data_IF_124230471295
#
_entry.id   IF_124230471295
#
_cell.length_a   1.000
_cell.length_b   1.000
_cell.length_c   1.000
_cell.angle_alpha   90.00
_cell.angle_beta   90.00
_cell.angle_gamma   90.00
#
_symmetry.space_group_name_H-M   'P 1'
#
loop_
_entity.id
_entity.type
_entity.pdbx_description
1 polymer ?
#
# COMPACT_ATOMS: atom_id res chain seq x y z
N UNK A 1 10.09 -1.47 -2.73
CA UNK A 1 10.48 -2.47 -4.01
C UNK A 1 9.53 -3.19 -3.93
N UNK A 2 9.07 -3.92 -5.13
CA UNK A 2 8.11 -4.80 -5.32
C UNK A 2 9.11 -6.18 -6.56
N UNK A 3 9.09 -7.15 -5.88
CA UNK A 3 9.20 -8.18 -6.39
C UNK A 3 8.01 -9.00 -7.38
N UNK A 4 8.58 -9.88 -8.64
CA UNK A 4 7.46 -10.76 -8.91
C UNK A 4 8.55 -11.61 -9.33
N UNK A 5 8.87 -13.09 -8.70
CA UNK A 5 9.80 -13.83 -8.92
C UNK A 5 11.12 -13.07 -8.26
N UNK A 6 12.43 -13.90 -8.11
CA UNK A 6 13.03 -13.35 -7.38
C UNK A 6 13.95 -12.70 -8.44
N UNK A 7 14.25 -12.26 -10.01
CA UNK A 7 14.97 -12.02 -10.47
C UNK A 7 14.21 -10.51 -11.34
N UNK A 8 13.07 -10.23 -10.57
CA UNK A 8 12.36 -8.42 -11.26
C UNK A 8 12.07 -8.15 -10.00
N UNK A 9 12.13 -6.89 -10.07
CA UNK A 9 12.06 -6.04 -8.87
C UNK A 9 11.68 -4.34 -9.58
N UNK A 10 10.29 -4.10 -9.02
CA UNK A 10 10.09 -2.68 -9.67
C UNK A 10 10.57 -1.93 -8.09
N UNK A 11 11.02 -0.35 -8.29
CA UNK A 11 11.01 0.55 -6.99
C UNK A 11 11.03 1.69 -7.49
N UNK A 12 10.59 2.30 -6.63
CA UNK A 12 9.65 3.80 -6.65
C UNK A 12 10.03 4.06 -4.93
N UNK A 13 10.46 5.39 -5.18
CA UNK A 13 10.41 5.87 -3.88
C UNK A 13 9.54 6.94 -3.45
N UNK A 14 9.38 7.15 -2.25
CA UNK A 14 7.86 8.22 -1.96
C UNK A 14 8.96 9.40 -0.27
N UNK A 15 8.34 10.32 -0.20
CA UNK A 15 8.32 10.99 0.92
C UNK A 15 8.58 10.06 1.97
N UNK A 16 9.37 10.28 2.69
CA UNK A 16 9.21 9.43 4.35
C UNK A 16 8.55 10.50 5.34
N UNK A 17 7.52 9.71 5.93
CA UNK A 17 6.45 10.14 6.67
C UNK A 17 7.31 10.50 8.01
N UNK A 18 9.28 10.31 8.15
CA UNK A 18 9.27 10.92 9.35
C UNK A 18 9.93 12.40 9.16
N UNK A 19 9.52 12.52 8.19
CA UNK A 19 10.00 14.22 7.83
C UNK A 19 9.45 15.47 8.14
N UNK A 20 7.93 15.10 7.96
CA UNK A 20 7.06 16.11 8.57
C UNK A 20 5.67 15.66 8.66
N UNK A 21 5.19 14.48 8.26
CA UNK A 21 4.16 13.88 8.19
C UNK A 21 3.09 14.25 7.10
N UNK A 22 3.39 14.79 6.33
CA UNK A 22 2.46 15.94 4.84
C UNK A 22 3.15 15.15 3.71
N UNK A 23 2.11 13.96 3.56
CA UNK A 23 1.95 13.67 2.05
C UNK A 23 2.37 14.71 1.02
N UNK A 24 2.93 14.14 -0.03
CA UNK A 24 3.28 15.36 -0.91
C UNK A 24 2.02 14.96 -2.42
N UNK A 25 1.33 16.07 -2.53
CA UNK A 25 0.40 15.19 -3.85
C UNK A 25 0.33 15.62 -5.35
N UNK A 26 -0.09 15.30 -6.04
CA UNK A 26 0.33 15.99 -7.48
C UNK A 26 -1.13 16.34 -8.19
N UNK A 27 -1.16 17.10 -8.90
CA UNK A 27 -2.22 17.63 -9.56
C UNK A 27 -3.71 16.72 -9.30
N UNK A 28 -3.41 15.36 -9.34
CA UNK A 28 -4.55 14.79 -9.59
C UNK A 28 -4.86 14.19 -8.23
N UNK A 29 -3.78 14.55 -7.35
CA UNK A 29 -4.08 14.20 -5.50
C UNK A 29 -3.40 13.04 -5.35
N UNK A 30 -3.38 12.72 -6.44
CA UNK A 30 -2.07 11.08 -6.00
C UNK A 30 -0.64 11.11 -5.31
N UNK A 31 -0.28 10.07 -4.43
CA UNK A 31 0.79 10.73 -3.37
C UNK A 31 2.19 10.54 -4.60
N UNK A 32 2.64 11.63 -4.37
CA UNK A 32 4.27 11.68 -5.45
C UNK A 32 4.95 10.60 -5.23
N UNK A 33 5.63 9.90 -6.35
CA UNK A 33 6.46 8.75 -6.61
C UNK A 33 7.50 9.34 -7.25
N UNK A 34 8.76 8.54 -7.13
CA UNK A 34 9.82 8.55 -7.92
C UNK A 34 10.53 7.48 -8.11
N UNK A 35 10.46 7.65 -9.33
CA UNK A 35 11.09 5.63 -9.73
C UNK A 35 12.69 5.85 -9.57
N UNK A 36 13.07 4.31 -9.16
CA UNK A 36 14.22 4.19 -8.33
C UNK A 36 15.12 2.94 -9.37
N UNK A 37 16.33 3.02 -9.69
CA UNK A 37 16.73 1.82 -10.51
C UNK A 37 17.40 1.52 -8.96
N UNK A 38 17.82 0.08 -8.89
CA UNK A 38 18.09 -0.68 -7.99
C UNK A 38 19.63 -0.85 -8.40
N UNK A 39 20.90 -1.04 -7.31
CA UNK A 39 22.05 -1.21 -7.96
C UNK A 39 22.00 -2.45 -7.88
N UNK A 40 22.75 -3.34 -7.75
CA UNK A 40 23.47 -4.96 -8.06
C UNK A 40 23.56 -5.20 -6.48
N UNK A 41 23.68 -4.81 -5.13
CA UNK A 41 23.05 -4.91 -4.17
C UNK A 41 21.91 -4.87 -3.76
N UNK A 42 20.97 -3.76 -3.88
CA UNK A 42 19.80 -3.86 -3.94
C UNK A 42 18.73 -5.55 -4.79
N UNK A 43 19.34 -5.41 -5.46
CA UNK A 43 18.91 -6.67 -6.72
C UNK A 43 19.08 -8.28 -6.10
N UNK A 44 20.33 -8.24 -5.60
CA UNK A 44 20.25 -9.11 -4.59
C UNK A 44 19.89 -9.42 -3.06
N UNK A 45 19.48 -8.17 -2.75
CA UNK A 45 18.63 -7.82 -1.20
C UNK A 45 17.00 -8.28 -1.77
N UNK A 46 16.45 -7.66 -3.49
CA UNK A 46 15.25 -8.29 -3.70
C UNK A 46 15.14 -9.79 -4.08
N UNK A 47 15.87 -10.47 -4.31
CA UNK A 47 16.13 -12.00 -4.92
C UNK A 47 16.18 -12.83 -3.35
N UNK A 48 16.86 -12.30 -2.36
CA UNK A 48 17.14 -12.86 -1.09
C UNK A 48 15.30 -12.92 -0.44
N UNK A 49 14.98 -11.71 -0.21
CA UNK A 49 13.85 -11.14 0.28
C UNK A 49 12.46 -12.29 -0.18
N UNK A 50 12.71 -12.60 -1.42
CA UNK A 50 11.44 -12.94 -1.70
C UNK A 50 11.84 -14.66 -1.66
N UNK A 51 12.75 -15.30 -2.01
CA UNK A 51 12.93 -16.17 -1.48
C UNK A 51 13.08 -16.85 -0.27
N UNK A 52 13.46 -15.70 0.75
CA UNK A 52 13.65 -16.06 2.14
C UNK A 52 11.81 -16.34 3.17
N UNK A 53 11.45 -15.36 2.36
CA UNK A 53 9.78 -15.16 2.66
C UNK A 53 8.89 -16.12 1.67
N UNK A 54 9.44 -16.73 0.70
CA UNK A 54 8.43 -17.52 0.11
C UNK A 54 7.53 -16.99 -0.55
N UNK A 55 7.71 -15.39 -0.70
CA UNK A 55 6.42 -14.72 -1.74
C UNK A 55 7.49 -14.33 -2.98
N UNK A 56 6.58 -14.69 -4.01
CA UNK A 56 6.65 -14.60 -5.33
C UNK A 56 6.13 -13.22 -5.78
N UNK A 57 5.22 -12.62 -4.97
CA UNK A 57 5.06 -11.08 -5.47
C UNK A 57 5.33 -10.69 -4.17
N UNK A 58 6.35 -9.63 -3.73
CA UNK A 58 6.34 -8.95 -2.04
C UNK A 58 7.01 -7.36 -2.48
N UNK A 59 6.06 -7.46 -1.24
CA UNK A 59 6.31 -5.40 -1.19
C UNK A 59 7.48 -5.32 -0.04
N UNK A 60 8.74 -4.53 -0.15
CA UNK A 60 9.43 -4.45 1.28
C UNK A 60 10.07 -2.80 0.99
N UNK A 61 10.46 -2.30 1.94
CA UNK A 61 10.93 -1.12 2.12
C UNK A 61 12.22 -0.98 2.51
N UNK A 62 13.43 0.01 1.78
CA UNK A 62 14.03 -0.13 1.81
C UNK A 62 14.67 1.45 2.21
N UNK A 63 15.96 1.70 2.71
CA UNK A 63 16.44 2.55 3.53
C UNK A 63 17.85 3.06 2.63
N UNK A 64 18.36 3.97 2.11
CA UNK A 64 19.36 4.26 1.45
C UNK A 64 20.37 5.31 2.38
N UNK A 65 20.90 4.81 3.18
CA UNK A 65 21.66 5.66 4.09
C UNK A 65 23.30 4.96 4.87
N UNK A 66 23.80 6.08 4.56
CA UNK A 66 25.37 5.95 4.83
C UNK A 66 26.12 5.03 4.09
N UNK A 67 25.53 5.26 2.76
CA UNK A 67 26.05 4.52 1.55
C UNK A 67 25.47 3.08 1.34
N UNK A 68 25.34 2.94 2.14
CA UNK A 68 24.86 1.09 1.91
C UNK A 68 22.84 1.59 1.82
N UNK A 69 22.19 0.27 2.22
CA UNK A 69 20.86 -0.07 2.13
C UNK A 69 19.86 -0.95 2.38
N UNK A 70 19.38 -0.65 3.27
CA UNK A 70 18.95 -1.26 4.68
C UNK A 70 17.32 -1.88 4.50
N UNK A 71 16.69 -3.18 4.87
CA UNK A 71 15.71 -3.31 4.34
C UNK A 71 14.66 -3.01 6.17
N UNK A 72 13.80 -2.28 6.21
CA UNK A 72 13.32 -1.95 7.34
C UNK A 72 11.88 -2.14 7.72
N UNK A 73 11.17 -3.04 6.32
CA UNK A 73 9.96 -3.39 6.35
C UNK A 73 9.69 -4.70 5.38
N UNK A 74 9.36 -5.43 5.45
CA UNK A 74 8.50 -6.70 4.74
C UNK A 74 7.39 -6.88 4.90
N UNK A 75 6.30 -6.49 3.39
CA UNK A 75 4.84 -6.49 3.66
C UNK A 75 4.17 -7.78 2.92
N UNK A 76 4.95 -8.77 2.75
CA UNK A 76 4.45 -9.94 1.77
C UNK A 76 3.76 -9.04 0.14
N UNK A 77 2.81 -10.30 0.32
CA UNK A 77 1.70 -9.54 -1.29
C UNK A 77 1.43 -8.41 -1.24
N UNK A 78 2.29 -7.58 -2.25
CA UNK A 78 2.07 -6.30 -2.44
C UNK A 78 1.92 -5.99 -4.39
N UNK A 79 1.01 -5.12 -4.55
CA UNK A 79 1.28 -4.33 -6.45
C UNK A 79 1.34 -3.25 -6.75
N UNK A 80 2.46 -2.60 -7.40
CA UNK A 80 2.57 -1.09 -7.55
C UNK A 80 1.60 -0.85 -8.22
N UNK A 81 1.08 0.53 -7.65
CA UNK A 81 0.11 0.99 -8.71
C UNK A 81 0.34 2.50 -9.69
N UNK A 82 -0.56 2.09 -10.56
CA UNK A 82 -0.70 3.01 -11.56
C UNK A 82 0.76 3.20 -12.78
N UNK A 83 1.17 1.74 -12.74
CA UNK A 83 2.10 1.63 -13.94
C UNK A 83 1.89 0.58 -14.60
N UNK A 84 1.50 0.74 -16.02
CA UNK A 84 1.02 0.06 -17.20
C UNK A 84 1.99 -0.89 -17.39
N UNK A 85 3.50 -0.35 -17.16
CA UNK A 85 4.34 -1.38 -17.64
C UNK A 85 4.47 -2.61 -16.39
N UNK A 86 4.42 -2.52 -15.54
CA UNK A 86 4.21 -3.24 -14.16
C UNK A 86 2.92 -3.86 -14.28
N UNK A 87 2.08 -3.71 -14.90
CA UNK A 87 0.71 -4.84 -14.67
C UNK A 87 1.15 -5.60 -15.75
N UNK A 88 1.98 -5.43 -16.96
CA UNK A 88 2.15 -5.89 -18.05
C UNK A 88 3.38 -7.34 -17.70
N UNK A 89 4.46 -6.85 -17.11
CA UNK A 89 5.35 -7.35 -16.71
C UNK A 89 5.35 -8.51 -15.55
N UNK A 90 4.26 -7.93 -14.70
CA UNK A 90 4.03 -8.68 -13.40
C UNK A 90 3.26 -10.11 -14.09
N UNK A 91 2.23 -9.57 -15.21
CA UNK A 91 0.97 -10.64 -15.51
C UNK A 91 2.07 -11.62 -16.28
N UNK A 92 2.63 -11.13 -17.33
CA UNK A 92 3.43 -12.37 -18.18
C UNK A 92 4.09 -13.35 -17.12
N UNK A 93 5.52 -12.24 -16.21
CA UNK A 93 6.16 -13.55 -15.34
C UNK A 93 5.09 -14.09 -14.35
N UNK A 94 4.32 -13.91 -14.02
CA UNK A 94 3.46 -15.46 -13.42
C UNK A 94 2.39 -15.72 -14.01
N UNK A 95 2.47 -15.54 -14.66
CA UNK A 95 2.16 -17.06 -16.03
C UNK A 95 2.92 -17.75 -16.30
N UNK A 96 4.22 -17.48 -16.86
CA UNK A 96 5.03 -17.89 -16.94
C UNK A 96 5.22 -18.70 -15.60
N UNK A 97 5.73 -18.65 -14.57
CA UNK A 97 5.84 -18.88 -13.57
C UNK A 97 5.10 -20.72 -13.45
N UNK A 98 3.90 -20.21 -13.84
CA UNK A 98 2.12 -21.21 -13.00
C UNK A 98 2.71 -22.18 -14.43
N UNK A 99 2.47 -21.83 -16.05
CA UNK A 99 2.89 -22.71 -17.05
C UNK A 99 4.36 -23.56 -17.00
N UNK A 100 5.15 -22.60 -16.24
CA UNK A 100 6.59 -23.33 -16.15
C UNK A 100 6.08 -24.79 -15.18
N UNK A 101 5.38 -25.14 -14.35
CA UNK A 101 4.99 -25.67 -13.30
C UNK A 101 4.23 -26.47 -13.60
N UNK A 102 3.08 -26.08 -14.35
CA UNK A 102 1.88 -26.82 -14.35
C UNK A 102 1.72 -27.53 -15.47
N UNK A 103 2.27 -26.90 -16.38
CA UNK A 103 2.37 -27.35 -18.28
C UNK A 103 2.45 -28.64 -18.21
N UNK A 104 3.77 -29.20 -18.09
CA UNK A 104 3.81 -30.37 -17.83
C UNK A 104 2.87 -31.77 -17.54
N UNK A 105 2.00 -31.43 -15.84
CA UNK A 105 1.14 -32.31 -15.50
C UNK A 105 -0.16 -32.19 -16.35
N UNK A 106 -0.51 -30.75 -17.17
CA UNK A 106 -1.62 -31.07 -17.74
C UNK A 106 -1.23 -31.16 -19.45
N UNK A 107 -0.41 -31.74 -19.58
CA UNK A 107 0.09 -32.33 -21.05
C UNK A 107 0.40 -31.01 -22.07
N UNK A 108 0.02 -29.99 -21.45
CA UNK A 108 0.59 -28.44 -22.34
C UNK A 108 1.56 -28.28 -22.80
N UNK A 109 1.81 -28.27 -24.23
CA UNK A 109 3.30 -28.34 -24.92
C UNK A 109 3.42 -26.42 -24.39
N UNK A 110 4.45 -26.26 -23.82
CA UNK A 110 5.11 -24.95 -23.02
C UNK A 110 6.42 -25.27 -23.39
N UNK A 111 7.16 -24.06 -24.48
CA UNK A 111 8.74 -24.38 -24.11
C UNK A 111 8.96 -23.13 -23.25
N UNK A 112 9.92 -23.04 -22.68
CA UNK A 112 10.71 -22.14 -21.51
C UNK A 112 10.68 -20.65 -22.40
N UNK A 113 10.61 -19.80 -22.49
CA UNK A 113 10.74 -19.06 -23.28
C UNK A 113 12.18 -18.30 -22.69
N UNK A 114 12.95 -18.96 -23.96
CA UNK A 114 14.60 -19.29 -23.57
C UNK A 114 14.89 -17.38 -24.48
N UNK A 115 14.86 -16.59 -23.54
CA UNK A 115 14.77 -14.99 -23.93
C UNK A 115 14.18 -14.00 -23.82
N UNK A 116 14.80 -12.61 -23.64
CA UNK A 116 13.63 -11.55 -23.42
C UNK A 116 12.91 -11.24 -25.20
N UNK A 117 12.02 -10.90 -24.68
CA UNK A 117 11.36 -10.32 -26.09
C UNK A 117 11.23 -11.35 -27.42
N UNK A 118 9.94 -12.13 -27.68
CA UNK A 118 9.39 -12.39 -29.01
C UNK A 118 7.80 -13.21 -28.47
N UNK A 119 6.68 -13.00 -29.02
CA UNK A 119 5.56 -13.33 -28.76
C UNK A 119 5.51 -14.59 -29.80
N UNK A 120 5.11 -15.72 -29.20
CA UNK A 120 4.70 -16.84 -30.00
C UNK A 120 3.40 -16.76 -30.58
N UNK A 121 2.96 -16.67 -31.62
CA UNK A 121 1.85 -16.95 -32.50
C UNK A 121 1.64 -18.29 -32.73
N UNK A 122 0.39 -18.70 -32.80
CA UNK A 122 -0.18 -20.45 -32.57
C UNK A 122 -1.15 -21.15 -33.84
N UNK A 123 -1.16 -21.26 -34.33
CA UNK A 123 -1.34 -21.84 -35.63
C UNK A 123 -2.98 -22.88 -34.93
N UNK A 124 -4.18 -22.93 -35.68
CA UNK A 124 -5.14 -23.36 -35.35
C UNK A 124 -5.76 -24.37 -36.26
N UNK A 125 -6.90 -25.44 -36.36
CA UNK A 125 -6.66 -26.45 -37.36
C UNK A 125 -8.08 -25.75 -38.10
N UNK A 126 -8.71 -24.65 -38.02
CA UNK A 126 -9.44 -24.10 -39.13
C UNK A 126 -9.40 -22.66 -39.49
N UNK A 127 -7.53 -22.41 -39.94
CA UNK A 127 -7.12 -21.34 -40.90
C UNK A 127 -7.57 -19.88 -40.32
N UNK A 128 -8.32 -19.28 -39.59
CA UNK A 128 -8.26 -18.19 -38.92
C UNK A 128 -7.89 -18.71 -37.41
N UNK A 129 -6.69 -18.03 -37.10
CA UNK A 129 -6.14 -16.89 -35.60
C UNK A 129 -7.17 -17.15 -34.47
N UNK A 130 -7.06 -17.79 -33.87
CA UNK A 130 -7.43 -17.28 -32.63
C UNK A 130 -6.82 -16.32 -31.89
N UNK A 131 -7.04 -15.47 -31.14
CA UNK A 131 -5.98 -14.67 -30.41
C UNK A 131 -6.57 -14.90 -29.02
N UNK A 132 -6.44 -14.75 -27.93
CA UNK A 132 -6.62 -14.75 -26.61
C UNK A 132 -7.34 -13.46 -26.34
N UNK A 133 -8.11 -12.86 -26.73
CA UNK A 133 -8.60 -11.48 -26.08
C UNK A 133 -8.13 -11.11 -24.71
N UNK A 134 -8.84 -11.93 -23.35
CA UNK A 134 -8.29 -11.58 -22.25
C UNK A 134 -8.74 -13.19 -21.66
N UNK A 135 -7.69 -12.85 -20.35
CA UNK A 135 -8.00 -14.02 -19.33
C UNK A 135 -8.76 -13.09 -17.93
N UNK A 136 -9.80 -13.57 -17.61
CA UNK A 136 -10.28 -12.89 -16.37
C UNK A 136 -10.34 -13.58 -15.16
N UNK A 137 -9.44 -13.45 -14.26
CA UNK A 137 -9.18 -13.41 -13.13
C UNK A 137 -9.68 -12.94 -12.26
N UNK A 138 -10.74 -13.28 -11.35
CA UNK A 138 -11.29 -12.48 -10.37
C UNK A 138 -10.85 -12.63 -9.05
N UNK A 139 -9.82 -12.40 -8.50
CA UNK A 139 -8.78 -12.69 -7.04
C UNK A 139 -9.49 -11.76 -6.21
N UNK A 140 -10.26 -11.79 -5.16
CA UNK A 140 -10.25 -11.16 -3.80
C UNK A 140 -9.09 -11.08 -3.11
N UNK A 141 -8.83 -9.57 -2.58
CA UNK A 141 -8.26 -10.16 -1.20
C UNK A 141 -9.00 -10.68 -0.22
N UNK A 142 -7.78 -11.53 0.75
CA UNK A 142 -8.54 -11.85 2.29
C UNK A 142 -9.31 -10.51 2.66
N UNK A 143 -10.27 -10.83 3.42
CA UNK A 143 -11.33 -9.74 3.97
C UNK A 143 -9.85 -8.71 4.84
N UNK A 144 -9.39 -7.98 4.66
CA UNK A 144 -8.62 -6.63 5.66
C UNK A 144 -9.94 -5.91 6.08
N UNK A 145 -10.59 -5.80 7.33
CA UNK A 145 -11.12 -5.00 7.35
C UNK A 145 -10.86 -3.29 7.69
N UNK A 146 -10.93 -2.53 6.42
CA UNK A 146 -10.46 -1.12 5.82
C UNK A 146 -10.24 -0.63 7.27
N UNK A 147 -8.47 -0.03 7.39
CA UNK A 147 -8.15 0.63 8.25
C UNK A 147 -8.71 2.00 8.15
N UNK A 148 -9.66 2.51 8.79
CA UNK A 148 -10.35 3.99 8.37
C UNK A 148 -9.32 4.51 9.04
N UNK A 149 -8.11 5.24 8.08
CA UNK A 149 -7.34 6.16 8.85
C UNK A 149 -7.81 7.86 8.73
N UNK A 150 -8.28 8.43 9.91
CA UNK A 150 -8.47 9.74 9.43
C UNK A 150 -7.15 10.51 10.18
N UNK A 151 -7.02 11.71 9.66
CA UNK A 151 -5.93 12.93 9.88
C UNK A 151 -6.71 14.35 10.16
N UNK A 152 -6.41 14.71 11.30
CA UNK A 152 -7.44 16.32 11.14
C UNK A 152 -6.25 17.16 12.56
N UNK A 153 -6.06 18.13 12.26
CA UNK A 153 -5.39 19.25 13.31
C UNK A 153 -6.59 18.99 14.31
N UNK A 154 -6.55 18.93 15.72
CA UNK A 154 -7.01 19.65 17.11
C UNK A 154 -6.87 21.13 17.47
N UNK A 155 -7.53 21.97 17.89
CA UNK A 155 -6.97 23.19 18.46
C UNK A 155 -7.72 23.69 19.98
N UNK A 156 -9.55 22.89 19.54
CA UNK A 156 -9.93 22.78 21.07
C UNK A 156 -9.35 22.58 22.03
N UNK A 157 -9.10 22.97 23.59
CA UNK A 157 -8.51 22.79 24.75
C UNK A 157 -8.80 21.40 25.38
N UNK A 158 -10.27 20.60 25.16
CA UNK A 158 -10.67 19.33 25.33
C UNK A 158 -9.62 18.24 24.82
N UNK A 159 -9.25 18.28 23.63
CA UNK A 159 -8.12 17.59 23.02
C UNK A 159 -6.64 17.72 23.59
N UNK A 160 -6.83 18.55 24.36
CA UNK A 160 -5.19 18.80 24.36
C UNK A 160 -5.25 18.83 25.94
N UNK A 161 -6.12 18.53 27.20
CA UNK A 161 -6.52 18.04 28.40
C UNK A 161 -6.40 16.29 28.22
N UNK A 162 -7.32 15.71 27.14
CA UNK A 162 -7.04 14.39 26.77
C UNK A 162 -5.84 13.76 26.34
N UNK A 163 -5.06 14.65 25.86
CA UNK A 163 -3.59 14.38 25.01
C UNK A 163 -2.60 14.67 26.98
N UNK A 164 -3.18 15.58 27.75
CA UNK A 164 -2.70 15.41 29.19
C UNK A 164 -2.38 14.58 30.35
N UNK A 165 -4.14 13.76 30.08
CA UNK A 165 -4.26 13.06 31.07
C UNK A 165 -3.57 11.70 30.80
N UNK A 166 -3.56 11.10 29.97
CA UNK A 166 -3.22 10.07 29.23
C UNK A 166 -1.33 10.27 28.89
N UNK A 167 -0.69 11.61 29.80
CA UNK A 167 0.68 11.45 29.22
C UNK A 167 1.67 11.70 28.13
N UNK A 168 0.84 12.45 26.97
CA UNK A 168 1.00 12.68 25.69
C UNK A 168 2.38 13.32 25.45
N UNK A 169 2.23 14.53 26.66
CA UNK A 169 3.51 15.22 26.43
C UNK A 169 4.75 14.97 26.64
N UNK A 170 5.02 13.50 27.81
CA UNK A 170 6.32 12.72 27.71
C UNK A 170 6.80 12.54 26.75
N UNK A 171 6.42 12.04 25.75
CA UNK A 171 6.74 11.26 24.25
C UNK A 171 5.89 11.75 23.10
N UNK A 172 5.65 13.29 22.99
CA UNK A 172 5.58 14.00 22.04
C UNK A 172 4.00 13.43 21.56
N UNK A 173 3.43 12.39 21.90
CA UNK A 173 2.53 11.03 20.91
C UNK A 173 1.55 10.61 21.55
N UNK A 174 0.26 10.29 21.80
CA UNK A 174 -0.35 9.91 22.54
C UNK A 174 -0.91 8.41 22.07
N UNK A 175 -1.09 6.96 22.47
CA UNK A 175 -1.68 5.71 21.64
C UNK A 175 -2.99 5.74 22.58
N UNK A 176 -3.88 5.38 22.20
CA UNK A 176 -5.34 5.57 22.63
C UNK A 176 -5.51 3.75 21.95
N UNK A 177 -6.19 2.90 22.80
CA UNK A 177 -6.64 1.63 22.66
C UNK A 177 -7.49 0.84 23.20
N UNK A 178 -7.52 1.22 24.59
CA UNK A 178 -8.23 1.08 25.16
C UNK A 178 -10.14 1.59 25.12
N UNK A 179 -11.33 0.60 25.43
CA UNK A 179 -12.61 1.54 24.63
C UNK A 179 -13.02 2.30 25.78
N UNK A 180 -12.60 2.63 27.13
CA UNK A 180 -12.71 3.90 27.62
C UNK A 180 -12.14 4.69 27.21
N UNK A 181 -10.71 4.96 26.88
CA UNK A 181 -9.98 6.12 26.14
C UNK A 181 -10.74 6.48 24.86
N UNK A 182 -11.26 5.47 24.11
CA UNK A 182 -11.96 5.51 23.02
C UNK A 182 -13.22 6.31 23.34
N UNK A 183 -13.79 5.96 24.24
CA UNK A 183 -15.08 6.70 24.67
C UNK A 183 -14.66 8.28 25.35
N UNK A 184 -13.87 8.16 25.50
CA UNK A 184 -13.87 9.98 25.73
C UNK A 184 -13.10 10.81 24.86
N UNK A 185 -12.99 10.21 23.89
CA UNK A 185 -12.29 10.64 22.52
C UNK A 185 -13.67 11.73 21.28
N UNK A 186 -14.35 10.16 21.81
CA UNK A 186 -15.99 10.24 20.93
C UNK A 186 -16.66 11.10 22.10
N UNK A 187 -16.94 11.41 23.34
CA UNK A 187 -17.34 12.25 24.18
C UNK A 187 -17.00 13.99 24.20
N UNK A 188 -15.99 13.71 23.37
CA UNK A 188 -15.21 15.28 22.89
C UNK A 188 -15.80 15.55 21.74
N UNK A 189 -15.85 14.75 21.02
CA UNK A 189 -15.67 15.14 19.55
C UNK A 189 -18.01 15.32 19.52
N UNK A 190 -18.59 14.29 20.27
CA UNK A 190 -19.93 14.97 20.54
C UNK A 190 -20.28 16.35 21.63
N UNK A 191 -19.64 16.25 22.22
CA UNK A 191 -19.93 17.58 22.91
C UNK A 191 -19.62 18.92 22.08
N UNK A 192 -18.24 18.84 20.78
CA UNK A 192 -17.93 19.80 20.34
C UNK A 192 -19.36 20.21 19.04
N UNK A 193 -19.33 18.95 18.17
CA UNK A 193 -20.69 18.58 17.40
C UNK A 193 -22.19 19.86 17.89
N UNK A 194 -22.55 19.47 18.64
CA UNK A 194 -23.54 20.30 20.03
C UNK A 194 -23.62 21.57 20.10
N UNK A 195 -21.87 21.99 20.41
CA UNK A 195 -21.56 23.16 20.68
C UNK A 195 -21.58 24.10 19.08
N UNK A 196 -21.25 23.04 18.28
CA UNK A 196 -21.08 23.32 16.53
C UNK A 196 -22.95 24.24 16.47
N UNK A 197 -23.72 23.10 16.30
CA UNK A 197 -25.24 22.93 16.21
C UNK A 197 -25.64 24.21 16.45
N UNK A 198 -25.38 24.73 18.33
CA UNK A 198 -26.54 25.98 18.79
C UNK A 198 -25.59 27.31 18.71
N UNK A 199 -24.30 27.33 18.30
CA UNK A 199 -23.81 29.01 18.12
C UNK A 199 -23.03 29.04 16.92
N UNK A 200 -23.71 30.19 16.21
CA UNK A 200 -22.90 30.56 14.93
C UNK A 200 -21.54 31.43 15.28
N UNK A 201 -21.13 31.75 16.87
CA UNK A 201 -20.03 32.09 17.19
C UNK A 201 -18.79 31.59 17.96
N UNK A 202 -18.63 29.94 17.51
CA UNK A 202 -17.77 29.27 17.71
C UNK A 202 -16.38 29.79 17.90
N UNK A 203 -15.56 29.84 18.73
CA UNK A 203 -14.09 29.53 18.92
C UNK A 203 -13.91 28.72 18.37
N UNK A 204 -14.67 27.32 17.97
CA UNK A 204 -14.28 25.76 17.19
C UNK A 204 -13.72 25.90 15.92
N UNK A 205 -12.34 25.48 15.38
CA UNK A 205 -11.75 25.73 14.85
C UNK A 205 -11.93 24.43 14.21
N UNK A 206 -12.62 23.51 14.61
CA UNK A 206 -12.39 22.02 14.12
C UNK A 206 -13.80 22.09 13.34
N UNK A 207 -12.67 21.47 11.74
CA UNK A 207 -14.15 20.69 10.94
C UNK A 207 -14.96 20.16 11.61
N UNK A 208 -16.42 20.33 11.16
CA UNK A 208 -17.51 19.93 11.52
C UNK A 208 -17.62 18.56 10.59
N UNK A 209 -17.36 18.55 9.69
CA UNK A 209 -16.88 17.16 8.88
C UNK A 209 -16.51 15.87 9.38
N UNK A 210 -15.13 16.78 10.08
CA UNK A 210 -14.13 15.89 10.64
C UNK A 210 -15.02 14.75 12.02
N UNK A 211 -15.23 16.12 12.53
CA UNK A 211 -15.59 15.53 13.99
C UNK A 211 -17.15 14.62 13.99
N UNK A 212 -17.45 14.72 12.71
CA UNK A 212 -19.01 14.14 12.24
C UNK A 212 -18.39 12.45 12.25
N UNK A 213 -17.11 12.25 11.12
CA UNK A 213 -16.55 11.15 10.81
C UNK A 213 -15.94 10.70 12.32
N UNK A 214 -15.38 11.24 12.96
CA UNK A 214 -14.71 10.91 14.19
C UNK A 214 -15.88 9.99 15.03
N UNK A 215 -17.14 10.64 15.28
CA UNK A 215 -18.18 10.30 15.97
C UNK A 215 -18.56 8.93 15.24
N UNK A 216 -18.95 8.78 13.91
CA UNK A 216 -18.93 7.61 13.07
C UNK A 216 -17.95 6.49 13.37
N UNK A 217 -16.92 6.67 13.25
CA UNK A 217 -16.03 5.54 13.28
C UNK A 217 -15.59 5.01 15.18
N UNK A 218 -15.48 5.74 16.11
CA UNK A 218 -15.71 5.34 17.28
C UNK A 218 -17.30 5.13 18.18
N UNK A 219 -18.48 5.24 17.41
CA UNK A 219 -19.59 4.76 17.53
C UNK A 219 -19.63 3.26 17.51
#
# INVERSE_FOLDING_TARGET
VYTVGPDYAHAEARKSPALDGKVERDSEGKEVRYPVILNAREKLIAWKVCLAFKQTVCGFDLLRANGQSYVCDVNGFSFVKNSMKYYDDCAKILGNIVMRELAPQFQIPWSIPLEAEDIPIVPTTSGTMMELRCVIAVIRHGDRTPKQKMKMEVRNQRFFDLFEKYDGYKNGKLKLKKPKQLQEVLDTARQLLVELGQNNDTEIEESKAKLEQLKTVLE
#
